data_IF_788164296537
#
_entry.id   IF_788164296537
#
_cell.length_a   1.000
_cell.length_b   1.000
_cell.length_c   1.000
_cell.angle_alpha   90.00
_cell.angle_beta   90.00
_cell.angle_gamma   90.00
#
_symmetry.space_group_name_H-M   'P 1'
#
loop_
_entity.id
_entity.type
_entity.pdbx_description
1 polymer ?
#
# COMPACT_ATOMS: atom_id res chain seq x y z
N UNK A 1 -25.11 -7.15 -11.28
CA UNK A 1 -23.75 -6.60 -10.61
C UNK A 1 -23.55 -7.31 -9.19
N UNK A 2 -22.48 -8.21 -8.87
CA UNK A 2 -22.21 -8.64 -7.57
C UNK A 2 -21.20 -7.41 -6.73
N UNK A 3 -21.74 -6.69 -5.65
CA UNK A 3 -21.25 -5.47 -5.30
C UNK A 3 -19.85 -6.40 -4.70
N UNK A 4 -18.32 -5.34 -4.69
CA UNK A 4 -17.49 -6.42 -4.15
C UNK A 4 -17.88 -6.77 -2.38
N UNK A 5 -17.45 -7.46 -1.94
CA UNK A 5 -17.72 -8.17 -0.58
C UNK A 5 -17.57 -7.16 0.41
N UNK A 6 -18.64 -6.37 0.91
CA UNK A 6 -18.49 -5.33 1.56
C UNK A 6 -19.30 -6.30 2.90
N UNK A 7 -18.33 -6.93 3.99
CA UNK A 7 -18.66 -7.59 5.29
C UNK A 7 -18.86 -6.47 5.85
N UNK A 8 -20.20 -6.88 6.37
CA UNK A 8 -20.85 -6.03 7.10
C UNK A 8 -20.24 -5.93 8.95
N UNK A 9 -19.39 -7.08 9.05
CA UNK A 9 -18.53 -6.67 10.13
C UNK A 9 -16.56 -6.58 9.80
N UNK A 10 -16.46 -5.64 9.36
CA UNK A 10 -14.95 -5.47 9.32
C UNK A 10 -13.98 -5.66 10.24
N UNK A 11 -12.79 -6.58 10.35
CA UNK A 11 -11.67 -7.02 11.28
C UNK A 11 -11.51 -5.84 12.06
N UNK A 12 -11.54 -5.66 13.07
CA UNK A 12 -11.17 -4.48 13.43
C UNK A 12 -9.19 -4.20 13.87
N UNK A 13 -9.17 -2.79 13.42
CA UNK A 13 -7.29 -3.04 13.38
C UNK A 13 -6.96 -2.53 14.45
N UNK A 14 -6.41 -3.20 14.97
CA UNK A 14 -5.74 -3.12 16.70
C UNK A 14 -5.27 -1.63 16.65
N UNK A 15 -5.39 -0.72 17.43
CA UNK A 15 -5.26 0.16 18.02
C UNK A 15 -3.65 0.82 17.62
N UNK A 16 -2.53 -0.32 18.21
CA UNK A 16 -1.36 -0.25 18.29
C UNK A 16 -1.09 -0.16 16.46
N UNK A 17 -1.35 -1.33 16.14
CA UNK A 17 -0.95 -0.79 14.39
C UNK A 17 -1.30 0.34 13.81
N UNK A 18 -2.45 1.06 13.88
CA UNK A 18 -3.07 2.47 13.50
C UNK A 18 -1.65 3.37 14.11
N UNK A 19 -1.29 3.33 15.53
CA UNK A 19 -0.25 4.14 15.95
C UNK A 19 1.32 3.95 15.24
N UNK A 20 1.38 2.41 14.68
CA UNK A 20 2.68 2.50 14.77
C UNK A 20 2.84 2.90 13.01
N UNK A 21 1.43 2.80 12.58
CA UNK A 21 1.68 3.04 11.22
C UNK A 21 1.54 4.55 10.69
N UNK A 22 0.78 5.41 11.76
CA UNK A 22 0.14 6.75 11.04
C UNK A 22 1.10 7.73 11.40
N UNK A 23 2.43 7.80 12.18
CA UNK A 23 3.31 8.74 11.68
C UNK A 23 4.16 8.38 10.96
N UNK A 24 4.76 7.13 10.46
CA UNK A 24 5.06 7.12 9.01
C UNK A 24 4.87 7.55 7.96
N UNK A 25 3.49 7.07 7.87
CA UNK A 25 2.31 7.47 6.53
C UNK A 25 2.66 8.96 6.32
N UNK A 26 2.43 9.40 7.84
CA UNK A 26 2.40 10.89 7.93
C UNK A 26 3.56 12.09 7.17
N UNK A 27 4.71 11.24 8.09
CA UNK A 27 6.21 11.38 7.55
C UNK A 27 6.24 11.64 5.92
N UNK A 28 5.80 10.24 5.70
CA UNK A 28 5.84 9.71 4.00
C UNK A 28 5.06 11.24 3.64
N UNK A 29 3.87 11.39 3.78
CA UNK A 29 3.13 12.12 3.26
C UNK A 29 3.67 14.21 2.89
N UNK A 30 4.31 14.11 4.40
CA UNK A 30 5.09 15.44 4.70
C UNK A 30 5.86 15.67 3.67
N UNK A 31 6.84 14.52 3.26
CA UNK A 31 8.14 15.11 2.13
C UNK A 31 7.60 14.67 0.44
N UNK A 32 6.11 13.99 0.45
CA UNK A 32 5.72 14.47 -1.04
C UNK A 32 5.37 15.60 -1.26
N UNK A 33 4.39 16.70 -0.14
CA UNK A 33 3.94 17.41 -0.19
C UNK A 33 4.89 18.87 -0.43
N UNK A 34 5.92 18.42 1.03
CA UNK A 34 6.96 19.92 1.43
C UNK A 34 8.40 20.06 0.42
N UNK A 35 8.45 18.86 0.27
CA UNK A 35 10.05 18.00 -0.70
C UNK A 35 9.83 17.92 -1.87
N UNK A 36 8.81 16.73 -2.28
CA UNK A 36 9.01 16.24 -3.74
C UNK A 36 8.16 17.33 -4.83
N UNK A 37 7.26 18.16 -3.72
CA UNK A 37 6.44 19.57 -4.50
C UNK A 37 5.13 18.69 -5.16
N UNK A 38 4.99 17.63 -4.76
CA UNK A 38 3.52 16.99 -4.90
C UNK A 38 2.39 17.63 -4.22
N UNK A 39 1.26 17.87 -5.67
CA UNK A 39 0.03 18.03 -4.65
C UNK A 39 -0.92 16.74 -4.70
N UNK A 40 -1.87 16.77 -4.34
CA UNK A 40 -3.20 15.77 -3.51
C UNK A 40 -2.68 14.70 -3.29
N UNK A 41 -1.66 14.08 -2.23
CA UNK A 41 -0.99 13.72 -1.49
C UNK A 41 -1.66 12.25 -1.26
N UNK A 42 -2.00 11.65 -1.19
CA UNK A 42 -2.42 10.04 0.20
C UNK A 42 -1.60 9.15 0.25
N UNK A 43 -1.53 8.87 1.56
CA UNK A 43 -0.33 7.97 1.69
C UNK A 43 -0.84 7.09 2.53
N UNK A 44 -1.09 5.71 2.90
CA UNK A 44 -1.32 4.83 3.56
C UNK A 44 -0.86 3.40 3.60
N UNK A 45 -1.03 2.77 4.97
CA UNK A 45 -0.62 1.10 4.89
C UNK A 45 -1.37 0.39 4.75
N UNK A 46 -0.92 -0.90 4.25
CA UNK A 46 -2.16 -1.50 4.09
C UNK A 46 -1.61 -3.39 4.66
N UNK A 47 -1.96 -3.72 5.59
CA UNK A 47 -1.66 -5.27 6.30
C UNK A 47 -1.76 -6.61 5.53
N UNK A 48 -1.54 -7.28 5.30
CA UNK A 48 -2.29 -8.66 5.10
C UNK A 48 -3.39 -9.16 6.59
N UNK A 49 -4.27 -9.63 6.19
CA UNK A 49 -5.01 -10.04 6.71
C UNK A 49 -6.30 -11.35 6.39
N UNK A 50 -5.92 -12.65 6.81
CA UNK A 50 -6.08 -13.84 6.74
C UNK A 50 -7.56 -14.53 7.74
N UNK A 51 -8.61 -14.28 6.72
CA UNK A 51 -10.21 -14.40 7.23
C UNK A 51 -10.94 -15.77 6.60
N UNK A 52 -10.61 -17.02 7.04
CA UNK A 52 -12.09 -17.77 6.38
C UNK A 52 -10.76 -18.53 6.11
N UNK A 53 -9.43 -18.85 5.88
CA UNK A 53 -8.80 -19.44 5.28
C UNK A 53 -8.01 -18.54 3.50
N UNK A 54 -8.86 -17.11 3.86
CA UNK A 54 -8.77 -16.42 2.70
C UNK A 54 -7.88 -14.93 3.09
N UNK A 55 -7.13 -14.44 1.78
CA UNK A 55 -6.53 -13.40 2.64
C UNK A 55 -6.96 -12.31 1.77
N UNK A 56 -6.66 -11.22 2.20
CA UNK A 56 -7.50 -9.68 2.20
C UNK A 56 -5.68 -8.82 2.64
N UNK A 57 -6.64 -7.53 1.84
CA UNK A 57 -5.62 -6.34 2.16
C UNK A 57 -6.58 -5.39 3.10
N UNK A 58 -5.93 -5.06 4.51
CA UNK A 58 -6.62 -4.20 5.13
C UNK A 58 -6.19 -2.80 5.48
N UNK A 59 -6.62 -1.88 5.14
CA UNK A 59 -5.91 -0.58 5.12
C UNK A 59 -5.86 -0.07 7.03
N UNK A 60 -5.15 0.20 7.20
CA UNK A 60 -3.93 0.27 9.04
C UNK A 60 -4.73 1.35 9.18
N UNK A 61 -4.93 2.67 9.04
CA UNK A 61 -4.61 3.44 9.07
C UNK A 61 -5.49 4.84 8.14
N UNK A 62 -6.29 5.74 8.47
CA UNK A 62 -6.43 7.19 7.69
C UNK A 62 -5.31 7.52 6.78
N UNK A 63 -6.04 7.76 5.43
CA UNK A 63 -4.59 8.53 4.70
C UNK A 63 -4.40 9.78 4.95
N UNK A 64 -3.16 9.69 4.93
CA UNK A 64 -1.62 11.04 5.70
C UNK A 64 -1.85 11.93 4.04
N UNK A 65 -1.81 13.15 4.44
CA UNK A 65 -1.89 13.90 2.95
C UNK A 65 -3.08 14.93 2.74
N UNK A 66 -3.51 15.38 1.52
CA UNK A 66 -4.77 15.88 1.13
C UNK A 66 -5.54 14.90 1.48
N UNK A 67 -6.65 15.37 1.85
CA UNK A 67 -8.54 15.04 2.25
C UNK A 67 -8.31 13.78 3.43
N UNK A 68 -7.46 14.31 4.78
CA UNK A 68 -7.49 13.45 5.87
C UNK A 68 -9.20 13.41 6.08
N UNK A 69 -9.14 11.86 6.28
CA UNK A 69 -10.26 11.26 6.80
C UNK A 69 -10.06 10.07 8.17
N UNK A 70 -10.44 10.58 9.22
CA UNK A 70 -10.27 9.32 10.34
C UNK A 70 -11.54 8.35 9.98
N UNK A 71 -12.36 8.72 9.24
CA UNK A 71 -13.76 7.36 9.49
C UNK A 71 -13.25 6.41 8.44
N UNK A 72 -11.97 6.23 7.43
CA UNK A 72 -11.61 5.26 7.19
C UNK A 72 -10.94 4.41 7.21
N UNK A 73 -10.02 4.14 8.16
CA UNK A 73 -9.29 3.19 8.34
C UNK A 73 -10.09 1.52 8.64
N UNK A 74 -9.81 0.82 8.37
CA UNK A 74 -9.95 -0.75 8.41
C UNK A 74 -11.13 -1.13 7.24
N UNK A 75 -10.96 -0.31 6.15
CA UNK A 75 -11.17 -1.03 4.56
C UNK A 75 -11.06 -2.35 4.14
N UNK A 76 -11.32 -3.22 3.74
CA UNK A 76 -10.65 -4.28 3.05
C UNK A 76 -10.90 -4.45 1.59
N UNK A 77 -9.85 -5.12 0.74
CA UNK A 77 -9.06 -5.11 -0.19
C UNK A 77 -9.26 -6.58 -0.55
N UNK A 78 -9.50 -6.99 -1.88
CA UNK A 78 -9.24 -8.15 -2.16
C UNK A 78 -7.52 -8.18 -2.47
N UNK A 79 -6.58 -9.29 -2.23
CA UNK A 79 -5.99 -9.07 -2.19
C UNK A 79 -4.96 -9.17 -3.26
N UNK A 80 -5.37 -9.79 -4.58
CA UNK A 80 -5.32 -9.46 -5.95
C UNK A 80 -6.25 -7.83 -6.54
N UNK A 81 -6.65 -6.85 -5.41
CA UNK A 81 -6.95 -6.05 -6.09
C UNK A 81 -5.89 -4.90 -6.36
N UNK A 82 -5.97 -3.84 -7.69
CA UNK A 82 -5.05 -2.93 -7.70
C UNK A 82 -3.84 -2.52 -7.82
N UNK A 83 -3.33 -1.91 -7.67
CA UNK A 83 -1.74 -1.94 -7.80
C UNK A 83 -1.25 -2.38 -6.84
N UNK A 84 -2.02 -2.15 -5.62
CA UNK A 84 -1.31 -2.86 -4.17
C UNK A 84 -1.14 -4.72 -4.20
N UNK A 85 -2.07 -5.20 -5.14
CA UNK A 85 -2.46 -6.65 -5.25
C UNK A 85 -1.68 -6.67 -6.16
N UNK A 86 -1.31 -5.79 -7.00
CA UNK A 86 -0.28 -6.47 -8.59
C UNK A 86 1.15 -6.86 -7.30
N UNK A 87 1.88 -5.42 -6.34
CA UNK A 87 2.73 -5.77 -5.66
C UNK A 87 2.61 -6.74 -4.60
N UNK A 88 1.64 -7.21 -4.14
CA UNK A 88 1.48 -8.73 -3.51
C UNK A 88 1.28 -9.87 -3.62
N UNK A 89 0.78 -10.20 -4.84
CA UNK A 89 1.34 -11.36 -5.80
C UNK A 89 2.38 -11.00 -6.27
N UNK A 90 3.42 -10.40 -7.08
CA UNK A 90 4.38 -10.33 -7.49
C UNK A 90 5.85 -10.15 -6.15
N UNK A 91 5.34 -9.65 -5.14
CA UNK A 91 5.91 -9.28 -4.11
C UNK A 91 7.53 -8.14 -4.90
N UNK A 92 6.85 -7.11 -5.29
CA UNK A 92 8.03 -5.99 -6.24
C UNK A 92 7.13 -4.83 -5.96
N UNK A 93 8.27 -3.86 -6.26
CA UNK A 93 7.52 -2.61 -6.31
C UNK A 93 6.73 -2.38 -7.57
N UNK A 94 5.57 -1.48 -7.01
CA UNK A 94 4.78 -1.47 -8.88
C UNK A 94 4.49 0.16 -8.37
N UNK A 95 4.69 0.69 -9.30
CA UNK A 95 3.83 2.60 -9.86
C UNK A 95 3.37 2.47 -10.88
N UNK A 96 2.96 3.71 -11.61
CA UNK A 96 2.93 4.51 -12.36
C UNK A 96 3.63 4.43 -13.52
N UNK A 97 4.01 4.07 -14.74
CA UNK A 97 5.03 5.07 -15.71
C UNK A 97 5.10 6.13 -15.87
N UNK A 98 6.14 6.42 -16.47
CA UNK A 98 6.49 7.70 -17.03
C UNK A 98 5.84 7.70 -18.28
N UNK A 99 5.47 8.88 -18.06
CA UNK A 99 4.51 9.39 -18.97
C UNK A 99 5.29 11.25 -19.81
N UNK A 100 5.55 11.41 -21.11
CA UNK A 100 5.86 12.43 -21.60
C UNK A 100 5.18 13.57 -21.76
N UNK A 101 3.82 13.25 -21.63
CA UNK A 101 2.41 14.17 -21.53
C UNK A 101 1.37 13.33 -21.33
N UNK A 102 0.26 14.48 -20.28
CA UNK A 102 -0.96 13.63 -19.90
C UNK A 102 -2.05 13.17 -21.31
N UNK A 103 -1.67 13.61 -22.52
CA UNK A 103 -2.43 12.95 -23.18
C UNK A 103 -2.41 11.46 -23.30
N UNK A 104 -1.32 10.63 -23.98
CA UNK A 104 -0.65 9.70 -23.47
C UNK A 104 -0.64 8.66 -22.25
N UNK A 105 -0.94 9.80 -20.82
CA UNK A 105 -1.56 9.01 -19.66
C UNK A 105 -2.77 8.66 -19.95
N UNK A 106 -3.54 9.44 -20.49
CA UNK A 106 -5.10 9.66 -20.32
C UNK A 106 -5.58 8.76 -21.70
N UNK A 107 -4.88 7.92 -22.75
CA UNK A 107 -4.96 7.23 -23.58
C UNK A 107 -5.17 5.83 -22.92
N UNK A 108 -3.98 5.66 -22.38
CA UNK A 108 -3.52 4.27 -21.77
C UNK A 108 -4.33 4.30 -20.11
N UNK A 109 -4.71 5.07 -19.30
CA UNK A 109 -5.72 4.77 -18.69
C UNK A 109 -6.93 4.27 -19.09
N UNK A 110 -7.65 4.93 -20.25
CA UNK A 110 -8.91 4.88 -20.33
C UNK A 110 -8.68 3.40 -21.47
N UNK A 111 -7.70 3.25 -21.83
CA UNK A 111 -7.40 1.77 -22.18
C UNK A 111 -7.43 0.68 -21.27
N UNK A 112 -6.85 0.95 -20.37
CA UNK A 112 -6.63 -0.16 -19.19
C UNK A 112 -8.14 0.04 -18.90
N UNK A 113 -8.73 0.86 -18.45
CA UNK A 113 -9.94 0.71 -17.66
C UNK A 113 -11.19 0.00 -18.37
N UNK A 114 -11.26 0.14 -19.52
CA UNK A 114 -11.87 -0.74 -20.52
C UNK A 114 -11.53 -1.81 -20.49
N UNK A 115 -9.99 -2.18 -20.84
CA UNK A 115 -9.51 -3.75 -20.88
C UNK A 115 -9.97 -4.30 -19.48
N UNK A 116 -10.30 -3.83 -18.21
CA UNK A 116 -10.28 -4.49 -16.66
C UNK A 116 -11.25 -4.06 -16.46
N UNK A 117 -12.86 -3.73 -16.73
CA UNK A 117 -13.74 -2.87 -16.79
C UNK A 117 -13.89 -2.56 -15.80
N UNK A 118 -13.42 -1.30 -15.49
CA UNK A 118 -13.45 -0.44 -14.16
C UNK A 118 -14.78 0.77 -14.51
N UNK A 119 -15.46 0.79 -13.59
CA UNK A 119 -16.82 1.37 -13.60
C UNK A 119 -16.93 2.16 -12.80
N UNK A 120 -15.67 2.74 -12.33
CA UNK A 120 -15.61 3.97 -10.90
C UNK A 120 -15.86 5.18 -12.10
N UNK A 121 -16.02 5.84 -11.41
CA UNK A 121 -15.76 7.83 -12.30
C UNK A 121 -14.42 8.14 -12.71
N UNK A 122 -14.48 8.67 -13.42
CA UNK A 122 -13.09 9.07 -14.37
C UNK A 122 -12.24 9.63 -13.27
N UNK A 123 -11.36 9.87 -13.12
CA UNK A 123 -10.03 10.89 -12.19
C UNK A 123 -10.04 12.10 -13.04
N UNK A 124 -10.23 13.02 -12.12
CA UNK A 124 -10.40 14.71 -12.80
C UNK A 124 -8.80 15.09 -12.96
N UNK A 125 -7.56 14.44 -12.96
CA UNK A 125 -6.86 14.79 -13.11
C UNK A 125 -5.78 13.47 -13.29
N UNK A 126 -4.76 13.56 -13.84
CA UNK A 126 -3.84 12.61 -14.19
C UNK A 126 -3.27 12.41 -12.58
N UNK A 127 -2.87 11.16 -12.27
CA UNK A 127 -2.32 10.40 -10.73
C UNK A 127 -1.17 9.69 -10.81
N UNK A 128 -0.38 10.15 -10.60
CA UNK A 128 1.04 8.98 -10.18
C UNK A 128 1.09 7.80 -8.68
N UNK A 129 0.95 6.73 -9.14
CA UNK A 129 0.23 5.56 -8.14
C UNK A 129 1.85 4.99 -7.22
N UNK A 130 1.71 4.78 -6.41
CA UNK A 130 2.64 3.56 -5.69
C UNK A 130 2.16 2.92 -5.29
N UNK A 131 2.99 1.71 -5.12
CA UNK A 131 2.63 -0.10 -4.42
C UNK A 131 3.91 -0.48 -4.18
N UNK A 132 4.27 -0.36 -2.29
CA UNK A 132 5.89 -0.34 -2.19
C UNK A 132 5.42 -1.74 -1.08
N UNK A 133 5.94 -3.25 -1.17
CA UNK A 133 5.51 -4.32 -0.16
C UNK A 133 6.40 -4.26 0.86
N UNK A 134 6.55 -4.37 1.62
CA UNK A 134 7.53 -5.08 2.69
C UNK A 134 7.15 -6.33 3.23
N UNK A 135 8.64 -7.04 2.59
CA UNK A 135 8.54 -8.13 2.45
C UNK A 135 8.88 -9.08 3.93
N UNK A 136 8.91 -10.10 4.24
CA UNK A 136 9.50 -10.84 5.40
C UNK A 136 11.19 -11.08 4.86
N UNK A 137 12.09 -11.89 5.72
CA UNK A 137 13.40 -11.83 5.51
C UNK A 137 13.60 -12.40 4.20
N UNK A 138 12.93 -13.59 4.08
CA UNK A 138 13.38 -14.94 3.34
C UNK A 138 12.63 -14.14 1.76
N UNK A 139 11.21 -12.69 2.03
CA UNK A 139 10.85 -12.17 0.60
C UNK A 139 10.08 -13.14 0.54
N UNK A 140 9.35 -14.33 1.35
CA UNK A 140 8.43 -14.97 1.16
C UNK A 140 7.10 -14.10 0.67
N UNK A 141 6.91 -13.70 2.03
CA UNK A 141 5.98 -13.03 2.31
C UNK A 141 5.47 -11.52 2.33
N UNK A 142 4.26 -10.92 2.09
CA UNK A 142 4.20 -9.71 2.48
C UNK A 142 3.55 -9.32 3.87
N UNK A 143 3.99 -8.79 4.84
CA UNK A 143 3.85 -8.21 5.96
C UNK A 143 2.71 -6.84 5.84
N UNK A 144 3.36 -6.06 5.50
CA UNK A 144 2.39 -5.02 4.73
C UNK A 144 2.40 -3.78 3.25
N UNK A 145 1.70 -3.15 2.93
CA UNK A 145 2.16 -2.78 1.53
C UNK A 145 1.89 -1.20 2.08
N UNK A 146 3.22 -0.25 1.59
CA UNK A 146 2.78 0.92 1.51
C UNK A 146 2.48 1.48 0.53
N UNK A 147 0.88 2.18 0.38
CA UNK A 147 0.43 2.89 -0.97
C UNK A 147 0.30 4.23 -1.02
N UNK A 148 0.76 4.96 -1.82
CA UNK A 148 0.83 6.18 -1.95
C UNK A 148 0.31 6.73 -3.49
N UNK A 149 -0.24 7.95 -3.49
CA UNK A 149 -1.00 8.36 -4.92
C UNK A 149 -0.36 9.93 -4.39
N UNK A 150 -0.46 10.43 -5.99
CA UNK A 150 0.17 11.70 -5.80
C UNK A 150 -0.75 12.65 -7.17
N UNK A 151 -0.94 13.35 -7.29
CA UNK A 151 -1.78 14.14 -8.08
C UNK A 151 -0.66 14.92 -9.60
N UNK A 152 -0.59 14.84 -10.47
CA UNK A 152 0.39 14.97 -11.50
C UNK A 152 1.14 13.82 -12.49
N UNK A 153 1.77 14.28 -13.30
CA UNK A 153 2.36 12.72 -14.32
C UNK A 153 4.02 12.29 -12.78
N UNK A 154 4.41 11.55 -13.28
CA UNK A 154 5.56 10.69 -12.81
C UNK A 154 6.01 11.14 -11.80
N UNK A 155 4.82 11.49 -11.11
CA UNK A 155 5.75 11.38 -9.36
C UNK A 155 6.26 10.55 -8.68
N UNK A 156 6.63 9.34 -8.95
CA UNK A 156 7.32 8.16 -9.02
C UNK A 156 7.84 7.40 -9.93
N UNK A 157 8.05 8.20 -11.12
CA UNK A 157 8.73 7.37 -12.40
C UNK A 157 10.11 8.28 -12.47
N UNK A 158 10.63 9.00 -11.78
CA UNK A 158 11.77 10.12 -11.91
C UNK A 158 13.16 9.80 -10.89
N UNK A 159 12.50 8.51 -9.91
CA UNK A 159 13.64 7.77 -9.49
C UNK A 159 13.78 8.63 -7.91
N UNK A 160 13.96 9.73 -8.20
CA UNK A 160 14.36 10.60 -6.62
C UNK A 160 13.05 10.35 -5.84
N UNK A 161 12.02 10.47 -5.76
CA UNK A 161 10.83 10.76 -4.91
C UNK A 161 10.87 9.04 -4.49
N UNK A 162 11.08 7.97 -5.30
CA UNK A 162 10.85 6.66 -5.07
C UNK A 162 11.71 6.01 -4.11
N UNK A 163 13.14 6.76 -4.22
CA UNK A 163 14.28 6.20 -3.69
C UNK A 163 14.02 7.20 -2.25
N UNK A 164 13.80 8.28 -2.14
CA UNK A 164 13.55 8.96 -0.67
C UNK A 164 12.53 7.86 -0.01
N UNK A 165 11.49 7.53 -0.47
CA UNK A 165 10.09 6.98 -0.08
C UNK A 165 10.75 5.22 0.70
N UNK A 166 11.52 4.70 -0.44
CA UNK A 166 12.39 3.77 -0.07
C UNK A 166 13.32 3.68 1.06
N UNK A 167 14.07 4.74 0.97
CA UNK A 167 14.73 4.97 2.14
C UNK A 167 14.25 5.34 3.22
N UNK A 168 13.22 6.11 3.57
CA UNK A 168 12.10 5.95 4.96
C UNK A 168 11.76 4.91 4.53
N UNK A 169 11.16 4.11 3.88
CA UNK A 169 10.63 2.45 4.42
C UNK A 169 11.67 1.82 5.35
N UNK A 170 13.11 1.50 4.74
CA UNK A 170 14.20 1.08 5.30
C UNK A 170 13.96 1.52 6.72
N UNK A 171 14.64 2.51 7.29
CA UNK A 171 14.35 3.14 8.40
C UNK A 171 13.37 3.17 9.20
N UNK A 172 12.32 2.91 8.58
CA UNK A 172 10.80 2.80 9.12
C UNK A 172 10.97 1.26 9.78
N UNK A 173 11.11 0.02 8.86
CA UNK A 173 11.17 -1.62 9.12
C UNK A 173 12.56 -2.03 10.22
N UNK A 174 13.81 -0.82 9.95
CA UNK A 174 14.76 -1.17 10.97
C UNK A 174 14.04 -1.15 12.41
N UNK A 175 13.10 0.01 12.50
CA UNK A 175 12.57 0.55 13.92
C UNK A 175 11.77 -0.76 14.23
N UNK A 176 10.67 -1.24 13.46
CA UNK A 176 10.27 -2.42 13.62
C UNK A 176 10.38 -3.20 14.58
N UNK A 177 11.41 -3.76 13.67
CA UNK A 177 12.88 -4.90 13.90
C UNK A 177 13.43 -4.94 15.21
N UNK A 178 13.82 -3.79 15.40
CA UNK A 178 14.63 -3.08 16.95
C UNK A 178 13.21 -3.26 17.65
N UNK A 179 12.45 -2.94 17.02
CA UNK A 179 11.20 -3.21 18.50
C UNK A 179 11.03 -4.32 18.96
N UNK A 180 10.85 -5.37 17.56
CA UNK A 180 10.68 -6.86 17.99
C UNK A 180 11.78 -7.72 18.28
N UNK A 181 12.71 -7.41 18.60
CA UNK A 181 13.92 -7.70 19.17
C UNK A 181 14.02 -7.32 20.73
N UNK A 182 13.65 -6.02 21.26
CA UNK A 182 13.44 -5.23 22.20
C UNK A 182 11.71 -5.47 22.94
N UNK A 183 11.14 -6.39 22.72
CA UNK A 183 10.18 -6.69 23.35
C UNK A 183 9.42 -5.54 24.33
N UNK A 184 8.35 -4.44 23.79
CA UNK A 184 7.54 -3.56 24.42
C UNK A 184 6.70 -4.11 25.38
N UNK A 185 6.71 -4.13 26.57
CA UNK A 185 5.64 -4.79 27.83
C UNK A 185 4.40 -4.41 27.19
N UNK A 186 3.51 -5.25 27.47
CA UNK A 186 2.57 -4.98 26.82
C UNK A 186 2.11 -4.73 25.59
N UNK A 187 3.08 -5.06 24.35
CA UNK A 187 2.75 -4.90 22.67
C UNK A 187 2.75 -6.43 22.43
N UNK A 188 2.33 -6.97 21.77
CA UNK A 188 3.04 -7.97 20.90
C UNK A 188 2.36 -8.03 19.15
N UNK A 189 3.01 -8.47 18.53
CA UNK A 189 3.13 -8.48 17.06
C UNK A 189 1.98 -10.20 17.35
N UNK A 190 1.11 -10.46 16.97
CA UNK A 190 0.86 -11.65 16.33
C UNK A 190 1.04 -12.01 14.99
N UNK A 191 1.54 -13.74 14.95
CA UNK A 191 2.00 -13.81 13.65
C UNK A 191 0.10 -14.10 13.08
N UNK A 192 0.20 -14.20 11.45
CA UNK A 192 -0.89 -14.47 11.11
C UNK A 192 -0.74 -15.01 9.57
N UNK A 193 -1.63 -16.14 9.55
CA UNK A 193 -1.20 -17.14 8.97
C UNK A 193 -1.51 -16.72 7.03
N UNK A 194 -1.24 -16.98 6.01
CA UNK A 194 -0.69 -16.64 5.12
C UNK A 194 -2.25 -17.51 4.23
N UNK A 195 -3.65 -16.69 4.01
CA UNK A 195 -4.76 -17.56 3.19
C UNK A 195 -4.65 -17.62 1.71
N UNK A 196 -5.21 -17.93 1.30
CA UNK A 196 -5.41 -18.40 -0.20
C UNK A 196 -5.89 -16.88 -0.54
N UNK A 197 -5.18 -16.19 -1.65
CA UNK A 197 -5.69 -14.97 -1.99
C UNK A 197 -6.94 -15.03 -2.68
N UNK A 198 -8.02 -14.39 -2.43
CA UNK A 198 -9.34 -14.50 -3.10
C UNK A 198 -9.12 -13.62 -4.93
N UNK A 199 -10.04 -14.26 -5.42
CA UNK A 199 -9.78 -14.28 -6.71
C UNK A 199 -10.84 -12.68 -6.75
N UNK A 200 -10.46 -11.29 -7.42
CA UNK A 200 -11.21 -9.97 -7.40
C UNK A 200 -12.02 -9.67 -8.90
N UNK A 201 -11.87 -8.17 -8.76
CA UNK A 201 -11.51 -7.25 -10.05
C UNK A 201 -10.24 -6.72 -9.93
N UNK A 202 -9.47 -7.48 -11.40
CA UNK A 202 -8.29 -7.12 -11.53
C UNK A 202 -8.16 -5.89 -11.88
N UNK A 203 -8.12 -4.26 -11.36
CA UNK A 203 -8.34 -3.13 -11.38
C UNK A 203 -6.59 -2.65 -11.25
N UNK A 204 -5.30 -3.98 -11.81
CA UNK A 204 -4.10 -3.60 -11.98
C UNK A 204 -4.41 -2.67 -13.60
N UNK A 205 -3.84 -1.72 -13.75
CA UNK A 205 -3.88 -0.98 -15.19
C UNK A 205 -2.63 -1.47 -15.78
N UNK A 206 -2.77 -2.34 -16.84
CA UNK A 206 -1.26 -3.03 -17.21
C UNK A 206 -0.20 -2.17 -18.30
N UNK A 207 -0.97 -1.15 -18.99
CA UNK A 207 -0.45 -0.22 -19.39
C UNK A 207 0.06 0.87 -18.45
N UNK A 208 -0.66 1.65 -17.70
CA UNK A 208 -0.32 2.94 -16.54
C UNK A 208 0.83 2.38 -16.13
N UNK A 209 0.90 1.18 -15.40
CA UNK A 209 1.44 0.69 -14.40
C UNK A 209 3.03 -0.59 -14.79
N UNK A 210 3.61 -0.27 -13.77
CA UNK A 210 4.61 -1.42 -14.18
C UNK A 210 5.75 -2.08 -12.83
N UNK A 211 6.19 -3.03 -13.13
CA UNK A 211 6.86 -3.74 -11.44
C UNK A 211 7.97 -3.03 -11.71
N UNK A 212 8.54 -2.25 -10.40
CA UNK A 212 10.35 -1.81 -10.57
C UNK A 212 11.41 -2.73 -10.08
N UNK A 213 12.02 -3.13 -11.37
CA UNK A 213 13.10 -4.44 -11.33
C UNK A 213 14.28 -4.02 -10.88
N UNK A 214 14.83 -2.57 -10.71
CA UNK A 214 16.15 -2.30 -10.44
C UNK A 214 16.25 -1.77 -9.28
N UNK A 215 15.23 -2.04 -8.22
CA UNK A 215 14.68 -1.67 -7.21
C UNK A 215 14.21 -2.69 -5.88
N UNK A 216 15.24 -3.49 -5.02
CA UNK A 216 14.11 -4.14 -4.04
C UNK A 216 13.20 -4.23 -2.93
N UNK A 217 12.31 -4.35 -2.62
CA UNK A 217 11.29 -4.20 -1.73
C UNK A 217 12.38 -4.21 -0.35
N UNK A 218 11.85 -3.44 0.69
CA UNK A 218 12.15 -3.32 2.57
C UNK A 218 11.86 -5.09 2.80
N UNK A 219 12.85 -5.34 3.40
CA UNK A 219 12.69 -7.05 3.92
C UNK A 219 12.54 -6.49 5.75
N UNK A 220 11.71 -7.26 6.14
CA UNK A 220 12.28 -7.04 7.86
C UNK A 220 12.58 -8.29 8.39
N UNK A 221 13.40 -8.37 9.17
CA UNK A 221 14.34 -9.14 9.76
C UNK A 221 13.66 -10.45 10.45
N UNK A 222 12.72 -10.02 11.41
CA UNK A 222 12.29 -10.46 12.50
C UNK A 222 10.51 -10.50 12.59
N UNK A 223 9.79 -9.79 11.59
CA UNK A 223 8.27 -9.35 11.58
C UNK A 223 8.03 -10.20 9.89
N UNK A 224 6.78 -11.17 10.42
CA UNK A 224 6.21 -11.76 9.04
C UNK A 224 4.71 -11.42 9.12
N UNK A 225 4.15 -9.83 10.32
CA UNK A 225 2.86 -9.38 9.91
C UNK A 225 2.69 -8.53 11.28
N UNK A 226 1.78 -7.40 10.30
CA UNK A 226 1.57 -6.31 10.48
C UNK A 226 0.11 -6.17 11.49
N UNK A 227 0.37 -6.99 12.92
CA UNK A 227 -0.65 -7.23 13.56
C UNK A 227 -0.83 -6.97 15.15
N UNK A 228 0.07 -5.90 15.43
CA UNK A 228 0.47 -5.29 17.37
C UNK A 228 -0.75 -4.91 18.00
N UNK A 229 -0.79 -5.52 18.72
CA UNK A 229 -2.21 -5.23 19.51
C UNK A 229 -1.74 -5.12 21.20
N UNK A 230 -2.48 -4.92 22.10
CA UNK A 230 -1.99 -5.03 23.47
C UNK A 230 -2.02 -6.27 24.22
N UNK A 231 -0.87 -7.16 24.64
CA UNK A 231 -0.77 -8.13 25.30
C UNK A 231 -1.09 -8.10 27.16
N UNK A 232 -2.27 -8.91 26.74
CA UNK A 232 -3.06 -9.57 27.92
C UNK A 232 -1.81 -9.26 29.25
#
# INVERSE_FOLDING_TARGET
>A
MKKPLQYENPEPVPPVSQLLALPFVSAVAGYLVNTAGCGNVRVTLHRLLTRDGLSYLQQICSYAGDGFDHAKAGRLFIADEGIIGAAFADKVIVRTRRYDNEADWWRDYREDRKQVNDQRPELEHPVSFLALPFLDAAGTAVACILFAEVGGLNGFAGGSSLDVVLGMSRGYIELLDNLASRPLPRVRNYPLPIGRPVGGFSTVYPRLQESVKDREPPRLAHLTSFNFAPAP
#
